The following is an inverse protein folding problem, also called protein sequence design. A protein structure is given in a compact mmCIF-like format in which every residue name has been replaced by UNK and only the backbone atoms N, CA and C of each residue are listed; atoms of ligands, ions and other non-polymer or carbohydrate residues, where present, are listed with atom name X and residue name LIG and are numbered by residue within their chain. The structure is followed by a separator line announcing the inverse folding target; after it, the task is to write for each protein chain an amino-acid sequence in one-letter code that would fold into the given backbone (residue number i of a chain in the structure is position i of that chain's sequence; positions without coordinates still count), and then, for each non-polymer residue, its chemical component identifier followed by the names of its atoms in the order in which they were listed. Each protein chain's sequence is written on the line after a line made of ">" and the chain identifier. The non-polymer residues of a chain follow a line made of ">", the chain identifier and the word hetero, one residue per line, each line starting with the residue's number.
data_IF_331774933830
#
_entry.id   IF_331774933830
#
_cell.length_a   1.000
_cell.length_b   1.000
_cell.length_c   1.000
_cell.angle_alpha   90.00
_cell.angle_beta   90.00
_cell.angle_gamma   90.00
#
_symmetry.space_group_name_H-M   'P 1'
#
loop_
_entity.id
_entity.type
_entity.pdbx_description
1 polymer ?
#
# COMPACT_ATOMS: atom_id res chain seq x y z
N UNK A 1 3.31 3.73 -6.72
CA UNK A 1 3.35 4.90 -5.55
C UNK A 1 3.78 6.01 -6.01
N UNK A 2 5.07 6.07 -6.29
CA UNK A 2 5.19 7.82 -6.88
C UNK A 2 3.77 8.82 -7.27
N UNK A 3 3.52 8.02 -8.38
CA UNK A 3 2.13 8.70 -8.81
C UNK A 3 1.27 8.72 -7.92
N UNK A 4 0.48 7.87 -7.09
CA UNK A 4 -0.45 8.36 -5.97
C UNK A 4 -0.21 9.13 -5.02
N UNK A 5 1.19 9.65 -4.84
CA UNK A 5 1.75 9.94 -4.05
C UNK A 5 2.26 11.43 -4.54
N UNK A 6 2.37 11.90 -5.87
CA UNK A 6 2.78 13.14 -6.46
C UNK A 6 4.35 13.46 -6.26
N UNK A 7 5.03 11.67 -6.02
CA UNK A 7 6.60 12.52 -5.56
C UNK A 7 7.24 11.78 -6.73
N UNK A 8 8.13 13.10 -6.94
CA UNK A 8 8.89 13.48 -8.39
C UNK A 8 10.35 12.98 -8.14
N UNK A 9 11.01 12.47 -6.99
CA UNK A 9 12.13 12.33 -6.89
C UNK A 9 12.52 10.69 -7.12
N UNK A 10 13.94 10.12 -6.64
CA UNK A 10 14.03 8.88 -7.31
C UNK A 10 14.08 7.99 -6.07
N UNK A 11 13.46 6.66 -5.85
CA UNK A 11 13.51 5.76 -5.04
C UNK A 11 14.68 5.17 -4.82
N UNK A 12 15.78 4.33 -4.28
CA UNK A 12 17.16 4.32 -4.13
C UNK A 12 17.09 3.04 -3.01
N UNK A 13 17.91 1.66 -3.40
CA UNK A 13 17.31 0.61 -2.61
C UNK A 13 18.77 0.37 -1.83
N UNK A 14 18.79 0.25 -0.61
CA UNK A 14 20.50 0.39 0.24
C UNK A 14 20.72 -1.19 -0.05
N UNK A 15 21.36 -1.61 -0.88
CA UNK A 15 21.82 -2.92 -1.25
C UNK A 15 22.80 -3.90 0.00
N UNK A 16 23.46 -2.83 0.75
CA UNK A 16 24.45 -2.91 2.42
C UNK A 16 23.40 -3.74 3.28
N UNK A 17 22.21 -3.62 2.98
CA UNK A 17 21.29 -4.14 3.74
C UNK A 17 21.29 -5.30 3.81
N UNK A 18 20.27 -6.50 4.23
CA UNK A 18 20.02 -7.56 4.36
C UNK A 18 18.66 -7.67 4.03
N UNK A 19 18.30 -8.34 2.31
CA UNK A 19 16.61 -8.89 2.82
C UNK A 19 16.37 -9.56 3.12
N UNK A 20 15.24 -9.55 3.59
CA UNK A 20 14.78 -10.82 4.37
C UNK A 20 14.21 -12.22 3.33
N UNK A 21 13.47 -13.02 3.69
CA UNK A 21 12.70 -14.14 2.75
C UNK A 21 12.04 -13.26 1.53
N UNK A 22 12.45 -14.04 0.48
CA UNK A 22 12.05 -13.49 -0.84
C UNK A 22 10.93 -13.54 -1.35
N UNK A 23 9.90 -14.30 -0.83
CA UNK A 23 8.52 -14.60 -1.14
C UNK A 23 7.73 -15.40 0.22
N UNK A 24 6.80 -14.17 0.36
CA UNK A 24 6.13 -14.43 1.84
C UNK A 24 4.62 -14.28 0.91
N UNK A 25 3.93 -15.17 0.55
CA UNK A 25 2.36 -15.54 0.18
C UNK A 25 1.89 -16.55 0.57
N UNK A 26 0.45 -16.13 1.50
CA UNK A 26 -0.51 -16.76 1.74
C UNK A 26 -1.14 -17.42 0.39
N UNK A 27 -1.74 -18.48 0.49
CA UNK A 27 -2.64 -19.48 -0.60
C UNK A 27 -4.09 -18.68 -0.02
N UNK A 28 -5.11 -18.54 -0.89
CA UNK A 28 -6.08 -17.89 -0.47
C UNK A 28 -7.21 -18.91 -0.93
N UNK A 29 -6.68 -20.05 -1.83
CA UNK A 29 -7.50 -20.82 -2.24
C UNK A 29 -9.30 -21.34 -1.61
N UNK A 30 -8.95 -21.82 -0.56
CA UNK A 30 -9.59 -21.61 0.58
C UNK A 30 -10.86 -20.83 0.52
N UNK A 31 -10.40 -19.48 0.99
CA UNK A 31 -11.34 -18.15 1.01
C UNK A 31 -11.90 -18.46 -0.65
N UNK A 32 -11.78 -18.16 -1.67
CA UNK A 32 -12.10 -18.44 -2.60
C UNK A 32 -13.08 -19.41 -2.82
N UNK A 33 -12.74 -20.46 -2.44
CA UNK A 33 -13.90 -21.64 -2.76
C UNK A 33 -15.13 -21.90 -2.35
N UNK A 34 -14.87 -21.07 -0.66
CA UNK A 34 -15.98 -20.41 -0.41
C UNK A 34 -16.91 -18.97 -1.12
N UNK A 35 -16.06 -18.90 -2.09
CA UNK A 35 -16.83 -17.66 -2.73
C UNK A 35 -16.70 -16.38 -1.95
N UNK A 36 -15.67 -16.15 -1.51
CA UNK A 36 -15.21 -15.38 -0.55
C UNK A 36 -14.00 -14.21 -1.58
N UNK A 37 -13.91 -13.33 -2.11
CA UNK A 37 -13.16 -12.00 -3.37
C UNK A 37 -12.56 -11.06 -2.52
N UNK A 38 -11.35 -10.90 -2.84
CA UNK A 38 -11.20 -9.45 -2.08
C UNK A 38 -11.73 -8.54 -3.22
N UNK A 39 -12.21 -7.60 -2.64
CA UNK A 39 -12.93 -6.42 -3.88
C UNK A 39 -12.02 -5.35 -4.59
N UNK A 40 -10.95 -5.08 -2.91
CA UNK A 40 -10.29 -3.65 -3.04
C UNK A 40 -8.39 -4.06 -3.50
N UNK A 41 -7.99 -3.42 -5.05
CA UNK A 41 -6.72 -3.67 -5.29
C UNK A 41 -5.73 -2.92 -4.86
N UNK A 42 -4.98 -3.38 -4.63
CA UNK A 42 -3.54 -2.49 -4.37
C UNK A 42 -3.66 -0.74 -4.27
N UNK A 43 -4.06 -0.50 -5.28
CA UNK A 43 -3.48 0.81 -6.01
C UNK A 43 -4.94 1.51 -5.21
N UNK A 44 -6.08 0.80 -5.51
CA UNK A 44 -7.20 1.28 -4.96
C UNK A 44 -6.85 1.76 -3.58
N UNK A 45 -6.75 0.52 -2.42
CA UNK A 45 -6.41 0.93 -1.18
C UNK A 45 -5.55 1.75 -1.19
N UNK A 46 -4.09 1.57 -1.49
CA UNK A 46 -2.97 2.65 -1.33
C UNK A 46 -3.41 4.38 -1.44
N UNK A 47 -4.72 4.55 -2.46
CA UNK A 47 -4.71 5.80 -3.00
C UNK A 47 -5.70 6.02 -1.81
N UNK A 48 -7.01 5.38 -1.70
CA UNK A 48 -7.77 5.77 -0.89
C UNK A 48 -7.39 6.13 0.99
N UNK A 49 -6.01 4.99 1.24
CA UNK A 49 -5.26 5.88 2.63
C UNK A 49 -4.67 6.32 2.85
N UNK A 50 -3.83 6.87 1.35
CA UNK A 50 -3.45 8.25 1.65
C UNK A 50 -4.23 9.36 1.68
N UNK A 51 -5.23 9.45 0.46
CA UNK A 51 -6.26 10.78 0.85
C UNK A 51 -6.91 10.59 2.42
N UNK A 52 -7.14 9.56 2.84
CA UNK A 52 -7.62 9.61 4.23
C UNK A 52 -6.41 10.48 5.28
N UNK A 53 -5.02 9.74 4.84
CA UNK A 53 -4.33 10.70 5.82
C UNK A 53 -3.85 11.93 5.61
N UNK A 54 -3.24 12.59 4.16
CA UNK A 54 -3.59 14.11 3.95
C UNK A 54 -5.03 14.22 4.56
N UNK A 55 -6.24 14.50 4.13
CA UNK A 55 -7.29 15.20 4.96
C UNK A 55 -7.26 15.14 6.83
N UNK A 56 -7.18 14.36 7.29
CA UNK A 56 -6.96 14.19 8.51
C UNK A 56 -5.47 15.25 9.19
N UNK A 57 -4.50 14.93 8.38
CA UNK A 57 -3.64 15.91 8.78
C UNK A 57 -3.91 17.38 8.34
N UNK A 58 -4.93 17.72 7.36
CA UNK A 58 -5.44 19.22 7.19
C UNK A 58 -6.11 19.79 8.11
N UNK A 59 -6.95 18.73 8.63
CA UNK A 59 -7.73 19.13 9.94
C UNK A 59 -7.01 19.45 11.21
N UNK A 60 -6.02 18.50 11.25
CA UNK A 60 -5.13 19.40 12.63
C UNK A 60 -3.97 20.59 12.69
N UNK A 61 -3.84 21.22 10.95
CA UNK A 61 -3.48 21.83 10.89
C UNK A 61 -4.06 23.59 11.31
N UNK A 62 -5.69 22.90 10.56
CA UNK A 62 -6.37 24.65 10.71
C UNK A 62 -7.38 24.24 12.04
N UNK A 63 -6.76 23.73 12.86
CA UNK A 63 -7.30 23.86 14.58
C UNK A 63 -6.58 24.69 15.40
#
# INVERSE_FOLDING_TARGET
>A
IKEIIGYTGRFTYNTTKPDGTLRKLTNVSKLTALGWQAETTLDQGIKALYHWYIEKNKKEVIK
#
